data_IF_583242298723
#
_entry.id   IF_583242298723
#
_cell.length_a   1.000
_cell.length_b   1.000
_cell.length_c   1.000
_cell.angle_alpha   90.00
_cell.angle_beta   90.00
_cell.angle_gamma   90.00
#
_symmetry.space_group_name_H-M   'P 1'
#
loop_
_entity.id
_entity.type
_entity.pdbx_description
1 polymer ?
#
# COMPACT_ATOMS: atom_id res chain seq x y z
N UNK A 1 -15.63 -22.26 -10.72
CA UNK A 1 -14.67 -23.28 -10.33
C UNK A 1 -14.87 -23.48 -9.25
N UNK A 2 -14.29 -24.84 -8.99
CA UNK A 2 -14.51 -25.37 -7.72
C UNK A 2 -13.99 -25.54 -6.80
N UNK A 3 -13.62 -25.53 -5.10
CA UNK A 3 -13.14 -26.22 -4.67
C UNK A 3 -11.99 -26.56 -4.57
N UNK A 4 -10.80 -25.92 -4.19
CA UNK A 4 -9.33 -26.36 -4.47
C UNK A 4 -8.86 -25.64 -5.50
N UNK A 5 -9.58 -24.68 -6.84
CA UNK A 5 -8.78 -24.67 -7.68
C UNK A 5 -8.35 -22.94 -7.53
N UNK A 6 -7.29 -22.40 -8.29
CA UNK A 6 -6.80 -21.72 -8.05
C UNK A 6 -7.68 -20.53 -9.08
N UNK A 7 -7.70 -19.30 -9.14
CA UNK A 7 -8.64 -18.59 -9.63
C UNK A 7 -8.46 -16.99 -9.64
N UNK A 8 -8.82 -16.27 -11.48
CA UNK A 8 -8.78 -15.02 -11.12
C UNK A 8 -10.34 -14.56 -11.27
N UNK A 9 -11.05 -13.61 -10.35
CA UNK A 9 -12.00 -12.96 -9.94
C UNK A 9 -11.49 -11.39 -10.65
N UNK A 10 -12.59 -11.15 -11.47
CA UNK A 10 -13.03 -9.66 -11.43
C UNK A 10 -14.37 -9.34 -11.11
N UNK A 11 -14.36 -8.14 -10.87
CA UNK A 11 -15.60 -7.99 -10.09
C UNK A 11 -15.64 -6.28 -10.47
N UNK A 12 -17.23 -5.86 -10.67
CA UNK A 12 -17.81 -4.96 -11.51
C UNK A 12 -17.63 -3.59 -10.31
N UNK A 13 -17.44 -3.93 -8.83
CA UNK A 13 -16.74 -2.82 -8.24
C UNK A 13 -16.49 -3.83 -6.91
N UNK A 14 -14.96 -3.22 -6.34
CA UNK A 14 -14.07 -3.84 -5.49
C UNK A 14 -13.51 -3.07 -4.45
N UNK A 15 -13.64 -3.56 -3.04
CA UNK A 15 -13.21 -2.88 -1.91
C UNK A 15 -11.35 -2.76 -1.79
N UNK A 16 -11.23 -4.42 -2.55
CA UNK A 16 -9.88 -4.33 -2.45
C UNK A 16 -8.48 -3.33 -2.90
N UNK A 17 -7.87 -3.37 -2.59
CA UNK A 17 -6.31 -2.32 -2.85
C UNK A 17 -5.63 -3.13 -4.03
N UNK A 18 -5.27 -3.02 -5.13
CA UNK A 18 -4.50 -3.55 -6.01
C UNK A 18 -2.68 -3.48 -5.67
N UNK A 19 -2.02 -4.45 -5.79
CA UNK A 19 -0.27 -4.27 -6.03
C UNK A 19 0.08 -2.48 -7.16
N UNK A 20 0.08 -1.61 -6.24
CA UNK A 20 0.45 -0.22 -6.92
C UNK A 20 1.18 0.49 -5.74
N UNK A 21 2.51 1.66 -6.37
CA UNK A 21 2.87 2.79 -5.87
C UNK A 21 3.96 1.92 -4.76
N UNK A 22 4.54 0.53 -5.15
CA UNK A 22 5.42 -0.03 -4.20
C UNK A 22 4.93 -0.62 -3.02
N UNK A 23 3.22 -0.63 -2.86
CA UNK A 23 2.67 -1.09 -1.68
C UNK A 23 1.70 -2.35 -2.18
N UNK A 24 1.64 -3.69 -1.77
CA UNK A 24 1.39 -4.46 -2.14
C UNK A 24 -0.04 -4.97 -1.96
N UNK A 25 -0.93 -5.49 -2.66
CA UNK A 25 -1.88 -6.19 -2.92
C UNK A 25 -2.82 -6.63 -1.56
N UNK A 26 -4.46 -6.50 -1.41
CA UNK A 26 -4.81 -7.02 0.23
C UNK A 26 -5.10 -8.09 -0.25
N UNK A 27 -5.10 -8.78 1.26
CA UNK A 27 -6.11 -9.92 1.33
C UNK A 27 -7.24 -9.81 1.77
N UNK A 28 -8.00 -10.82 1.49
CA UNK A 28 -9.53 -11.23 2.15
C UNK A 28 -10.50 -12.42 1.46
N UNK A 29 -11.40 -12.05 1.26
CA UNK A 29 -12.55 -13.55 1.04
C UNK A 29 -13.69 -12.44 0.23
N UNK A 30 -13.85 -13.51 -1.12
CA UNK A 30 -15.06 -13.21 -2.06
C UNK A 30 -16.37 -14.36 -1.23
N UNK A 31 -17.03 -14.25 -1.30
CA UNK A 31 -18.63 -15.05 -0.49
C UNK A 31 -19.29 -15.11 -1.82
N UNK A 32 -19.98 -15.76 -2.34
CA UNK A 32 -21.08 -16.00 -2.86
C UNK A 32 -22.29 -17.18 -2.39
N UNK A 33 -22.86 -16.87 -3.02
CA UNK A 33 -24.46 -17.91 -2.30
C UNK A 33 -23.95 -19.51 -2.16
N UNK A 34 -23.40 -19.89 -3.44
CA UNK A 34 -23.17 -21.25 -3.36
C UNK A 34 -21.46 -21.40 -2.97
N UNK A 35 -20.54 -20.91 -2.72
CA UNK A 35 -19.17 -20.86 -2.82
C UNK A 35 -18.19 -19.96 -1.96
N UNK A 36 -17.04 -19.97 -1.61
CA UNK A 36 -16.02 -19.01 -0.94
C UNK A 36 -14.90 -18.82 -1.97
N UNK A 37 -13.63 -17.68 -1.99
CA UNK A 37 -12.78 -18.28 -2.21
C UNK A 37 -11.83 -17.12 -1.27
N UNK A 38 -10.76 -17.94 -0.90
CA UNK A 38 -9.90 -16.99 -0.54
C UNK A 38 -8.84 -16.03 -1.18
N UNK A 39 -8.62 -14.45 -1.34
CA UNK A 39 -7.73 -13.56 -2.02
C UNK A 39 -6.61 -13.28 -1.33
N UNK A 40 -5.54 -13.87 -2.11
CA UNK A 40 -3.97 -13.74 -1.41
C UNK A 40 -2.94 -12.97 -2.20
N UNK A 41 -3.81 -12.11 -3.43
CA UNK A 41 -3.51 -11.03 -3.99
C UNK A 41 -4.01 -10.37 -4.80
N UNK A 42 -3.86 -8.92 -5.27
CA UNK A 42 -4.91 -8.38 -5.79
C UNK A 42 -4.04 -7.53 -7.17
N UNK A 43 -4.12 -7.62 -8.16
CA UNK A 43 -3.53 -7.30 -9.14
C UNK A 43 -4.13 -5.82 -10.21
N UNK A 44 -3.45 -4.82 -10.90
CA UNK A 44 -4.70 -4.22 -11.86
C UNK A 44 -4.10 -4.36 -13.40
N UNK A 45 -4.80 -4.57 -14.02
CA UNK A 45 -4.32 -4.44 -15.79
C UNK A 45 -4.26 -2.86 -16.27
N UNK A 46 -3.38 -2.97 -17.33
CA UNK A 46 -3.76 -1.73 -18.34
C UNK A 46 -4.78 -1.26 -17.99
N UNK A 47 -5.59 -1.70 -18.35
CA UNK A 47 -7.08 -1.19 -18.84
C UNK A 47 -7.90 -0.81 -17.62
N UNK A 48 -7.14 -1.10 -16.14
CA UNK A 48 -7.43 -0.50 -14.64
C UNK A 48 -8.69 -1.30 -13.87
N UNK A 49 -8.75 -2.80 -15.05
CA UNK A 49 -9.52 -4.17 -14.15
C UNK A 49 -8.50 -4.05 -12.85
N UNK A 50 -9.39 -4.80 -11.93
CA UNK A 50 -8.91 -5.09 -10.52
C UNK A 50 -8.68 -7.01 -10.66
N UNK A 51 -7.88 -7.71 -10.55
CA UNK A 51 -8.04 -9.23 -10.75
C UNK A 51 -7.45 -9.15 -9.05
N UNK A 52 -8.46 -10.36 -8.36
CA UNK A 52 -8.44 -10.92 -7.23
C UNK A 52 -8.07 -12.21 -7.61
N UNK A 53 -6.80 -12.78 -6.98
CA UNK A 53 -6.44 -14.20 -7.53
C UNK A 53 -6.03 -14.83 -5.67
N UNK A 54 -6.61 -16.19 -6.25
CA UNK A 54 -6.60 -16.67 -4.70
C UNK A 54 -6.84 -18.11 -5.12
N UNK A 55 -7.49 -18.78 -4.36
CA UNK A 55 -8.04 -20.37 -4.27
C UNK A 55 -9.66 -19.90 -3.78
N UNK A 56 -10.47 -21.05 -4.52
CA UNK A 56 -11.53 -21.56 -4.00
C UNK A 56 -11.65 -22.40 -2.78
N UNK A 57 -12.11 -21.92 -1.97
CA UNK A 57 -12.22 -22.52 -0.26
C UNK A 57 -13.12 -23.29 -0.20
N UNK A 58 -14.72 -22.83 -0.64
CA UNK A 58 -15.72 -23.60 -0.25
C UNK A 58 -16.37 -23.41 -1.28
N UNK A 59 -17.37 -24.55 -1.71
CA UNK A 59 -18.68 -24.83 -2.70
C UNK A 59 -17.74 -24.47 -4.10
N UNK A 60 -18.72 -23.88 -5.08
CA UNK A 60 -18.41 -23.17 -6.20
C UNK A 60 -18.72 -21.43 -6.23
N UNK A 61 -17.82 -21.01 -7.42
CA UNK A 61 -18.21 -20.07 -7.75
C UNK A 61 -17.96 -19.84 -9.34
N UNK A 62 -19.25 -19.15 -9.82
CA UNK A 62 -19.62 -18.99 -11.58
C UNK A 62 -19.59 -17.82 -11.91
N UNK A 63 -19.40 -17.34 -13.00
CA UNK A 63 -19.71 -16.08 -13.84
C UNK A 63 -20.81 -15.85 -13.05
N UNK A 64 -21.02 -14.54 -13.32
CA UNK A 64 -22.24 -13.37 -12.72
C UNK A 64 -23.13 -13.76 -11.36
N UNK A 65 -21.96 -14.50 -10.46
CA UNK A 65 -22.95 -14.72 -9.62
C UNK A 65 -22.62 -13.53 -8.70
N UNK A 66 -23.90 -12.89 -7.86
CA UNK A 66 -23.51 -12.01 -7.05
C UNK A 66 -22.90 -12.78 -5.50
N UNK A 67 -21.97 -11.67 -5.12
CA UNK A 67 -20.64 -11.66 -4.25
C UNK A 67 -20.54 -10.54 -3.69
N UNK A 68 -20.04 -10.90 -2.17
CA UNK A 68 -19.60 -10.12 -1.29
C UNK A 68 -18.03 -10.04 -1.56
N UNK A 69 -17.68 -8.88 -1.17
CA UNK A 69 -15.98 -8.99 -1.20
C UNK A 69 -15.66 -8.60 0.10
N UNK A 70 -14.93 -9.19 0.80
CA UNK A 70 -14.72 -8.55 2.24
C UNK A 70 -13.07 -8.54 2.32
N UNK A 71 -12.65 -7.60 2.83
CA UNK A 71 -10.99 -7.29 2.75
C UNK A 71 -10.40 -7.71 4.18
N UNK A 72 -9.12 -8.27 4.21
CA UNK A 72 -8.58 -8.78 5.54
C UNK A 72 -8.25 -7.35 6.21
N UNK A 73 -9.22 -6.94 7.57
CA UNK A 73 -9.16 -5.87 8.08
C UNK A 73 -7.62 -5.78 8.70
N UNK A 74 -7.20 -6.70 9.71
CA UNK A 74 -6.19 -6.21 10.57
C UNK A 74 -4.99 -6.35 9.43
N UNK A 75 -4.96 -7.08 8.09
CA UNK A 75 -3.79 -7.13 7.18
C UNK A 75 -3.72 -5.75 6.33
N UNK A 76 -4.75 -5.32 5.82
CA UNK A 76 -4.98 -3.88 5.70
C UNK A 76 -3.96 -2.84 6.37
N UNK A 77 -4.81 -2.81 8.06
CA UNK A 77 -4.50 -2.12 9.19
C UNK A 77 -2.71 -2.20 8.85
N UNK A 78 -2.49 -3.20 9.15
CA UNK A 78 -0.97 -3.37 9.76
C UNK A 78 -0.14 -2.73 7.71
N UNK A 79 -0.99 -2.99 6.54
CA UNK A 79 0.10 -2.11 5.62
C UNK A 79 -0.23 -0.65 6.02
N UNK A 80 -1.36 -0.11 5.65
CA UNK A 80 -1.64 1.71 6.32
C UNK A 80 -0.35 1.87 7.28
N UNK A 81 -0.27 1.06 8.41
CA UNK A 81 0.64 1.46 9.71
C UNK A 81 2.29 1.57 8.61
N UNK A 82 2.78 0.37 8.01
CA UNK A 82 3.67 0.52 7.35
C UNK A 82 3.89 1.64 6.53
N UNK A 83 3.01 1.98 5.47
CA UNK A 83 2.85 3.13 4.32
C UNK A 83 2.95 4.45 5.02
N UNK A 84 2.46 4.64 6.10
CA UNK A 84 2.32 6.02 6.88
C UNK A 84 3.77 5.92 7.40
N UNK A 85 4.40 4.94 8.10
CA UNK A 85 5.77 5.07 8.64
C UNK A 85 7.19 5.07 7.58
N UNK A 86 6.83 4.83 6.29
CA UNK A 86 7.68 5.41 4.99
C UNK A 86 7.66 6.60 4.87
N UNK A 87 6.34 7.46 4.53
CA UNK A 87 6.62 8.91 4.55
C UNK A 87 6.89 9.65 6.15
N UNK A 88 7.44 9.06 7.00
CA UNK A 88 7.74 9.57 8.15
C UNK A 88 9.27 9.26 8.21
N UNK A 89 9.55 8.01 8.10
CA UNK A 89 11.09 7.64 7.32
C UNK A 89 11.40 8.91 6.30
N UNK A 90 10.92 8.87 5.36
CA UNK A 90 11.43 9.97 4.29
C UNK A 90 11.77 11.41 4.99
N UNK A 91 10.85 11.75 5.80
CA UNK A 91 10.74 12.83 6.33
C UNK A 91 11.90 12.96 7.62
N UNK A 92 12.24 11.99 8.06
CA UNK A 92 13.22 12.00 9.56
C UNK A 92 14.76 11.59 8.40
N UNK A 93 15.22 11.22 7.77
CA UNK A 93 16.29 11.20 6.95
C UNK A 93 16.67 12.45 5.90
N UNK A 94 15.14 13.31 5.54
CA UNK A 94 15.42 14.86 4.94
C UNK A 94 16.16 15.36 5.83
N UNK A 95 16.00 15.61 7.21
CA UNK A 95 15.95 15.92 8.16
C UNK A 95 17.67 15.98 9.52
N UNK A 96 17.86 14.49 9.23
CA UNK A 96 18.88 14.28 9.69
C UNK A 96 19.97 14.26 8.59
N UNK A 97 19.99 13.85 7.37
CA UNK A 97 20.84 13.94 5.78
C UNK A 97 21.23 15.32 5.32
N UNK A 98 20.06 15.65 5.34
CA UNK A 98 19.66 16.91 3.88
C UNK A 98 18.87 16.58 3.00
N UNK A 99 18.33 18.23 2.47
CA UNK A 99 17.38 18.12 1.38
C UNK A 99 17.69 17.16 0.06
N UNK A 100 18.95 16.63 0.13
CA UNK A 100 19.36 15.57 -1.41
C UNK A 100 18.44 14.50 -1.38
N UNK A 101 18.21 13.65 0.08
CA UNK A 101 17.40 13.11 0.15
C UNK A 101 16.30 12.94 -0.36
N UNK A 102 16.18 11.98 -1.42
CA UNK A 102 15.30 11.97 -2.49
C UNK A 102 15.15 10.17 -2.55
N UNK A 103 13.51 9.82 -2.35
CA UNK A 103 12.93 8.57 -2.74
C UNK A 103 13.63 7.87 -4.25
N UNK A 104 14.20 6.69 -3.95
CA UNK A 104 14.30 5.68 -5.56
C UNK A 104 13.54 4.99 -5.64
N UNK A 105 13.27 4.09 -4.31
CA UNK A 105 12.13 3.39 -4.68
C UNK A 105 11.28 2.95 -3.32
N UNK A 106 10.35 2.35 -3.09
CA UNK A 106 9.77 1.93 -2.01
C UNK A 106 9.13 0.28 -2.23
N UNK A 107 9.20 -0.42 -0.94
CA UNK A 107 8.05 -1.47 -0.83
C UNK A 107 7.32 -1.25 0.10
N UNK A 108 6.08 -1.76 0.61
CA UNK A 108 5.58 -2.24 1.91
C UNK A 108 4.72 -2.91 1.87
N UNK A 109 4.72 -3.58 2.82
CA UNK A 109 4.06 -5.11 3.31
C UNK A 109 3.49 -5.11 4.31
N UNK A 110 2.78 -5.80 5.27
CA UNK A 110 2.33 -5.72 6.47
C UNK A 110 3.05 -5.86 7.87
N UNK A 111 4.28 -6.37 7.04
CA UNK A 111 5.44 -6.70 8.43
C UNK A 111 6.66 -6.04 8.42
N UNK A 112 6.69 -5.41 7.07
CA UNK A 112 8.03 -5.11 6.87
C UNK A 112 8.05 -3.54 5.71
N UNK A 113 8.91 -2.53 5.81
CA UNK A 113 8.84 -1.81 4.77
C UNK A 113 10.70 -2.15 3.78
N UNK A 114 10.90 -1.75 2.32
CA UNK A 114 12.42 -1.30 2.20
C UNK A 114 11.81 0.15 1.45
N UNK A 115 12.97 1.34 2.16
CA UNK A 115 12.76 2.73 1.67
C UNK A 115 14.02 2.85 0.77
N UNK A 116 14.31 3.03 -0.57
CA UNK A 116 15.71 3.24 -0.85
C UNK A 116 15.63 4.50 -1.11
N UNK A 117 16.99 5.08 -0.96
CA UNK A 117 17.05 6.43 -1.42
C UNK A 117 18.62 7.11 -1.55
N UNK A 118 18.42 8.24 -1.98
CA UNK A 118 19.94 8.79 -2.97
C UNK A 118 20.23 9.40 -1.19
N UNK A 119 21.86 8.89 -1.24
CA UNK A 119 23.05 8.79 -0.37
C UNK A 119 23.89 9.09 -0.56
N UNK A 120 25.10 9.80 -0.34
CA UNK A 120 26.63 9.85 -0.65
C UNK A 120 27.65 8.73 -0.06
N UNK A 121 26.99 8.30 0.91
CA UNK A 121 27.62 7.44 2.19
C UNK A 121 26.69 6.51 2.86
N UNK A 122 26.99 5.54 3.42
CA UNK A 122 26.73 4.49 4.21
C UNK A 122 26.30 5.18 5.55
N UNK A 123 25.11 5.51 6.25
CA UNK A 123 24.74 6.33 7.69
C UNK A 123 25.65 5.55 8.47
N UNK A 124 25.89 6.21 9.40
CA UNK A 124 26.53 6.42 11.09
C UNK A 124 25.63 5.59 11.89
N UNK A 125 25.88 4.98 12.64
CA UNK A 125 24.84 4.84 13.83
C UNK A 125 24.63 5.25 14.91
N UNK A 126 25.19 6.61 14.91
CA UNK A 126 24.25 8.06 15.49
C UNK A 126 23.28 8.66 14.97
N UNK A 127 23.64 8.68 13.09
CA UNK A 127 22.73 9.14 12.20
C UNK A 127 21.36 8.15 12.61
N UNK A 128 21.73 6.65 12.28
CA UNK A 128 20.80 6.16 12.07
C UNK A 128 19.89 5.96 13.61
N UNK A 129 20.10 6.06 14.82
CA UNK A 129 19.82 6.39 15.86
C UNK A 129 18.85 7.64 15.81
N UNK A 130 19.41 8.95 15.10
CA UNK A 130 18.64 10.12 15.50
C UNK A 130 17.40 9.74 14.12
N UNK A 131 17.37 9.18 13.55
CA UNK A 131 15.94 8.68 12.23
C UNK A 131 15.22 8.44 13.00
N UNK A 132 15.62 7.03 13.81
CA UNK A 132 14.68 6.17 14.56
C UNK A 132 13.99 6.75 15.62
N UNK A 133 14.88 7.84 16.66
CA UNK A 133 14.19 8.52 17.68
C UNK A 133 12.79 9.38 16.82
N UNK A 134 13.47 10.09 15.86
CA UNK A 134 12.52 11.07 14.75
C UNK A 134 11.09 10.28 14.16
N UNK A 135 11.49 9.38 14.10
CA UNK A 135 10.28 8.42 13.45
C UNK A 135 8.92 7.99 14.53
N UNK A 136 9.76 7.46 15.93
CA UNK A 136 9.43 6.97 17.10
C UNK A 136 8.41 8.39 17.55
N UNK A 137 9.07 9.64 17.60
CA UNK A 137 8.62 10.64 18.09
C UNK A 137 7.32 11.04 17.57
N UNK A 138 7.26 10.90 16.17
CA UNK A 138 6.27 11.36 15.41
C UNK A 138 4.73 9.85 15.09
N UNK A 139 5.05 8.91 15.37
CA UNK A 139 3.98 7.90 16.14
C UNK A 139 3.81 7.98 17.23
N UNK A 140 4.50 7.93 17.72
CA UNK A 140 3.48 8.58 19.68
C UNK A 140 3.53 9.86 19.62
N UNK A 141 3.49 11.18 18.89
CA UNK A 141 2.72 11.91 18.62
C UNK A 141 1.42 12.03 18.02
N UNK A 142 1.06 10.83 17.37
CA UNK A 142 -0.63 10.24 17.25
C UNK A 142 -1.08 11.39 15.88
N UNK A 143 -0.49 11.81 15.26
CA UNK A 143 -0.94 13.12 14.28
C UNK A 143 -1.48 12.60 13.60
N UNK A 144 -2.91 12.86 13.44
CA UNK A 144 -3.88 12.85 12.01
C UNK A 144 -3.41 12.94 10.93
N UNK A 145 -3.76 11.41 9.76
CA UNK A 145 -3.26 11.49 8.68
C UNK A 145 -4.47 12.78 7.99
N UNK A 146 -4.51 13.38 7.06
CA UNK A 146 -5.28 14.11 6.44
C UNK A 146 -5.06 13.94 5.03
N UNK A 147 -6.43 13.70 4.21
CA UNK A 147 -6.46 13.83 2.97
C UNK A 147 -7.08 14.50 1.87
N UNK A 148 -6.26 15.07 1.25
CA UNK A 148 -7.54 15.94 0.59
C UNK A 148 -6.87 15.84 -1.17
N UNK A 149 -8.20 15.76 -1.60
CA UNK A 149 -8.22 15.94 -2.85
C UNK A 149 -8.00 17.35 -3.87
N UNK A 150 -7.24 17.93 -4.43
CA UNK A 150 -6.63 18.80 -5.22
C UNK A 150 -6.04 18.96 -6.48
N UNK A 151 -5.80 19.93 -7.31
CA UNK A 151 -5.20 20.44 -8.51
C UNK A 151 -3.76 19.49 -7.73
N UNK A 152 -2.81 19.42 -8.80
CA UNK A 152 -1.11 19.21 -8.83
C UNK A 152 -0.41 20.89 -8.30
N UNK A 153 -1.23 22.03 -8.74
CA UNK A 153 -0.73 23.18 -8.95
C UNK A 153 -1.00 23.82 -7.48
N UNK A 154 -2.18 23.27 -6.79
CA UNK A 154 -3.04 23.96 -5.37
C UNK A 154 -1.94 22.90 -4.25
N UNK A 155 -1.93 21.59 -4.67
CA UNK A 155 -0.80 20.93 -4.11
C UNK A 155 0.62 21.20 -3.92
N UNK A 156 1.05 21.99 -4.79
CA UNK A 156 2.35 22.59 -4.27
C UNK A 156 2.33 24.10 -3.84
N UNK A 157 1.92 24.65 -3.91
CA UNK A 157 1.34 25.86 -2.67
C UNK A 157 1.57 25.10 -1.99
N UNK A 158 0.59 24.61 -1.48
CA UNK A 158 0.41 24.22 0.39
C UNK A 158 2.01 23.29 0.61
N UNK A 159 2.82 23.20 -0.10
CA UNK A 159 3.99 22.68 0.47
C UNK A 159 4.02 21.06 0.11
N UNK A 160 3.65 20.46 -0.90
CA UNK A 160 3.46 18.97 -1.02
C UNK A 160 4.63 19.05 -2.10
N UNK A 161 5.68 17.52 -1.30
CA UNK A 161 6.68 17.10 -2.12
C UNK A 161 6.16 16.55 -3.52
N UNK A 162 6.47 16.92 -4.78
CA UNK A 162 6.11 16.46 -5.98
C UNK A 162 7.54 15.84 -6.38
N UNK A 163 7.71 14.41 -6.06
CA UNK A 163 8.79 13.59 -6.38
C UNK A 163 8.89 13.65 -8.40
N UNK A 164 9.82 13.94 -8.72
CA UNK A 164 9.58 13.82 -10.47
C UNK A 164 9.67 12.66 -11.06
N UNK A 165 9.04 11.98 -11.73
CA UNK A 165 8.51 10.91 -12.47
C UNK A 165 7.48 9.77 -11.83
N UNK A 166 6.49 10.40 -10.72
CA UNK A 166 5.37 10.21 -10.08
C UNK A 166 4.39 10.54 -11.32
N UNK A 167 3.34 9.50 -11.49
CA UNK A 167 2.09 10.26 -12.36
C UNK A 167 0.98 10.12 -11.36
N UNK A 168 0.84 11.28 -11.12
CA UNK A 168 -0.21 11.46 -10.75
C UNK A 168 -1.23 11.90 -11.31
N UNK A 169 -2.40 10.90 -10.73
CA UNK A 169 -3.46 10.41 -11.71
C UNK A 169 -4.79 11.95 -11.59
#
# INVERSE_FOLDING_TARGET
>A
AAKGEKITVVLDRTPFYAEMGGQIGDHGVITGKNGAMTVSDVQKTKDGKYMHIGVVTEGELSVEDEVTASVDAAYRQAICRAHTSTHLLQKALRKVLGDHVEQAGSYTANDHIRFDFTHFAALTPEELAKVEELVNDAILAGSPVITEEMSIDDAKKKGAMALFGEKYG
#
